data_IF_887097954308
#
_entry.id   IF_887097954308
#
_cell.length_a   1.000
_cell.length_b   1.000
_cell.length_c   1.000
_cell.angle_alpha   90.00
_cell.angle_beta   90.00
_cell.angle_gamma   90.00
#
_symmetry.space_group_name_H-M   'P 1'
#
loop_
_entity.id
_entity.type
_entity.pdbx_description
1 polymer ?
#
# COMPACT_ATOMS: atom_id res chain seq x y z
N UNK A 1 -14.31 2.55 -14.34
CA UNK A 1 -12.64 2.62 -14.61
C UNK A 1 -12.06 0.87 -15.04
N UNK A 2 -11.33 1.04 -16.09
CA UNK A 2 -11.02 -0.80 -16.39
C UNK A 2 -9.86 -0.72 -16.11
N UNK A 3 -8.84 0.13 -14.90
CA UNK A 3 -7.51 -0.34 -14.68
C UNK A 3 -8.25 -1.00 -13.58
N UNK A 4 -7.15 -2.33 -13.64
CA UNK A 4 -6.94 -3.07 -12.38
C UNK A 4 -5.48 -3.30 -12.35
N UNK A 5 -5.06 -2.81 -10.88
CA UNK A 5 -3.71 -3.03 -10.16
C UNK A 5 -2.96 -4.31 -10.66
N UNK A 6 -3.84 -5.38 -10.78
CA UNK A 6 -3.07 -7.25 -10.77
C UNK A 6 -2.25 -6.81 -11.92
N UNK A 7 -2.02 -5.83 -13.04
CA UNK A 7 -1.28 -5.83 -13.96
C UNK A 7 -0.09 -5.33 -13.81
N UNK A 8 -0.22 -4.30 -13.11
CA UNK A 8 1.56 -4.08 -13.04
C UNK A 8 1.73 -4.35 -11.02
N UNK A 9 0.83 -5.16 -10.05
CA UNK A 9 1.36 -5.17 -9.11
C UNK A 9 2.64 -6.01 -9.09
N UNK A 10 3.44 -5.02 -7.92
CA UNK A 10 4.97 -6.07 -7.65
C UNK A 10 6.12 -5.31 -8.45
N UNK A 11 5.47 -3.82 -9.92
CA UNK A 11 6.79 -3.95 -10.52
C UNK A 11 7.48 -3.18 -9.86
N UNK A 12 8.39 -2.41 -10.55
CA UNK A 12 9.68 -1.54 -9.85
C UNK A 12 9.02 -0.07 -9.24
N UNK A 13 8.04 0.29 -9.77
CA UNK A 13 7.58 1.56 -9.13
C UNK A 13 7.01 1.13 -7.66
N UNK A 14 6.10 0.16 -7.76
CA UNK A 14 5.60 -0.36 -6.49
C UNK A 14 6.50 -0.50 -5.52
N UNK A 15 7.83 -1.37 -5.96
CA UNK A 15 9.10 -1.67 -4.60
C UNK A 15 9.17 -0.53 -4.69
N UNK A 16 9.48 0.42 -5.43
CA UNK A 16 10.26 2.18 -4.40
C UNK A 16 9.02 2.56 -3.68
N UNK A 17 8.00 2.76 -4.41
CA UNK A 17 6.74 3.15 -3.57
C UNK A 17 6.74 2.70 -2.17
N UNK A 18 6.20 1.25 -2.23
CA UNK A 18 6.14 0.72 -0.98
C UNK A 18 7.31 0.72 0.11
N UNK A 19 8.65 0.92 -0.55
CA UNK A 19 9.54 0.75 0.75
C UNK A 19 9.22 2.19 1.17
N UNK A 20 9.23 3.29 0.32
CA UNK A 20 9.11 4.74 0.89
C UNK A 20 7.94 4.71 1.73
N UNK A 21 7.04 3.98 1.70
CA UNK A 21 5.84 4.38 2.68
C UNK A 21 5.91 3.56 4.06
N UNK A 22 6.64 2.48 3.86
CA UNK A 22 6.89 1.83 5.38
C UNK A 22 7.94 2.43 6.11
N UNK A 23 9.16 3.10 5.47
CA UNK A 23 10.24 4.29 5.71
C UNK A 23 9.23 5.46 6.52
N UNK A 24 7.92 5.67 6.23
CA UNK A 24 7.63 6.81 6.54
C UNK A 24 6.57 6.69 7.82
N UNK A 25 5.77 5.22 7.30
CA UNK A 25 4.74 4.43 8.65
C UNK A 25 5.74 4.54 10.16
N UNK A 26 7.27 3.77 9.77
CA UNK A 26 8.54 3.41 10.43
C UNK A 26 8.92 4.81 11.17
N UNK A 27 9.43 5.98 10.39
CA UNK A 27 9.02 7.17 11.00
C UNK A 27 8.39 7.63 11.90
N UNK A 28 7.26 7.64 11.48
CA UNK A 28 6.09 8.28 12.43
C UNK A 28 5.38 7.73 13.76
N UNK A 29 5.99 6.56 13.94
CA UNK A 29 6.16 5.84 14.92
C UNK A 29 7.01 6.32 15.93
N UNK A 30 7.81 6.89 15.84
CA UNK A 30 8.56 7.74 16.74
C UNK A 30 8.02 8.35 17.63
N UNK A 31 7.02 8.98 17.26
CA UNK A 31 5.98 9.76 18.07
C UNK A 31 5.44 9.29 18.92
N UNK A 32 5.00 9.26 19.74
CA UNK A 32 3.92 9.01 20.90
C UNK A 32 2.89 8.70 20.81
N UNK A 33 2.11 10.00 20.06
CA UNK A 33 1.25 10.43 19.87
C UNK A 33 0.58 9.06 18.08
N UNK A 34 -0.67 9.14 18.49
CA UNK A 34 -1.81 8.98 17.29
C UNK A 34 -1.27 9.03 16.06
N UNK A 35 -0.96 8.25 14.57
CA UNK A 35 -0.64 8.86 13.70
C UNK A 35 -2.54 8.19 12.90
N UNK A 36 -2.53 8.62 12.01
CA UNK A 36 -3.66 8.22 11.12
C UNK A 36 -3.18 7.94 8.86
N UNK A 37 -3.03 6.95 8.33
CA UNK A 37 -2.47 7.21 7.13
C UNK A 37 -3.87 7.00 6.36
N UNK A 38 -3.82 7.97 5.31
CA UNK A 38 -5.03 7.96 4.59
C UNK A 38 -4.36 6.99 3.05
N UNK A 39 -5.25 6.34 2.59
CA UNK A 39 -4.80 5.46 1.24
C UNK A 39 -5.76 6.13 0.08
N UNK A 40 -5.77 6.61 -0.82
CA UNK A 40 -6.71 7.37 -1.19
C UNK A 40 -6.74 6.45 -2.40
N UNK A 41 -6.23 5.78 -2.99
CA UNK A 41 -6.24 4.59 -3.93
C UNK A 41 -5.54 3.23 -3.44
N UNK A 42 -6.57 2.62 -2.59
CA UNK A 42 -5.74 1.34 -2.12
C UNK A 42 -6.13 -0.06 -2.45
N UNK A 43 -6.61 0.04 -3.83
CA UNK A 43 -6.92 -1.73 -4.70
C UNK A 43 -7.37 -2.71 -3.79
N UNK A 44 -6.84 -3.66 -4.31
CA UNK A 44 -7.75 -5.11 -3.14
C UNK A 44 -7.02 -5.61 -2.01
N UNK A 45 -5.91 -4.57 -1.71
CA UNK A 45 -4.72 -4.73 -0.71
C UNK A 45 -3.83 -6.34 -0.73
N UNK A 46 -4.06 -7.57 -1.81
CA UNK A 46 -2.95 -8.51 -1.65
C UNK A 46 -3.21 -8.83 -3.45
N UNK A 47 -2.34 -9.28 -4.18
CA UNK A 47 -2.15 -9.21 -5.45
C UNK A 47 -1.70 -10.59 -5.85
N UNK A 48 -2.59 -11.76 -6.41
CA UNK A 48 -1.61 -12.48 -6.76
C UNK A 48 -0.87 -12.82 -7.96
N UNK A 49 0.29 -12.84 -7.85
CA UNK A 49 1.70 -12.72 -8.88
C UNK A 49 1.37 -14.05 -10.04
N UNK A 50 0.58 -15.43 -9.46
CA UNK A 50 0.32 -16.18 -10.11
C UNK A 50 -0.84 -16.01 -11.19
N UNK A 51 -1.83 -15.58 -10.93
CA UNK A 51 -2.59 -14.86 -12.01
C UNK A 51 -2.55 -14.44 -13.47
N UNK A 52 -4.04 -14.99 -14.11
CA UNK A 52 -3.48 -14.92 -16.09
C UNK A 52 -2.87 -13.35 -16.04
N UNK A 53 -4.31 -12.33 -15.48
CA UNK A 53 -4.05 -11.24 -14.99
C UNK A 53 -2.57 -10.50 -14.82
N UNK A 54 -1.57 -10.81 -13.69
CA UNK A 54 -0.49 -11.01 -13.73
C UNK A 54 0.68 -11.27 -14.90
N UNK A 55 0.56 -12.14 -15.33
CA UNK A 55 1.27 -13.22 -16.53
C UNK A 55 1.01 -12.17 -17.99
N UNK A 56 -0.10 -11.61 -18.17
CA UNK A 56 -0.03 -10.56 -19.42
C UNK A 56 0.69 -10.02 -19.20
N UNK A 57 1.32 -8.80 -17.96
CA UNK A 57 2.73 -8.19 -17.85
C UNK A 57 3.93 -8.68 -17.83
N UNK A 58 3.70 -9.63 -16.86
CA UNK A 58 4.97 -9.92 -16.26
C UNK A 58 5.60 -9.31 -15.16
N UNK A 59 5.17 -7.91 -14.96
CA UNK A 59 5.71 -6.77 -14.43
C UNK A 59 6.90 -7.18 -13.33
N UNK A 60 6.45 -7.87 -12.39
CA UNK A 60 6.53 -8.38 -11.38
C UNK A 60 7.93 -8.93 -11.04
N UNK A 61 8.37 -9.79 -12.20
CA UNK A 61 9.32 -10.01 -12.54
C UNK A 61 10.86 -9.58 -12.61
N UNK A 62 10.20 -8.04 -13.40
CA UNK A 62 11.71 -7.02 -13.27
C UNK A 62 11.35 -6.09 -12.57
N UNK A 63 10.56 -6.20 -11.11
CA UNK A 63 10.25 -5.50 -10.05
C UNK A 63 10.92 -6.15 -8.93
N UNK A 64 9.92 -6.44 -7.85
CA UNK A 64 9.97 -7.81 -6.61
C UNK A 64 10.41 -8.63 -7.13
N UNK A 65 10.45 -9.67 -7.69
CA UNK A 65 11.07 -11.01 -8.34
C UNK A 65 12.80 -10.30 -8.06
N UNK A 66 13.44 -9.68 -9.25
CA UNK A 66 14.53 -9.16 -9.25
C UNK A 66 14.99 -8.86 -8.43
N UNK A 67 14.22 -7.73 -7.52
CA UNK A 67 14.70 -7.05 -5.80
C UNK A 67 15.01 -8.08 -4.95
N UNK A 68 14.32 -9.19 -4.66
CA UNK A 68 14.52 -9.91 -3.89
C UNK A 68 15.77 -11.36 -4.56
N UNK A 69 15.82 -11.27 -5.68
CA UNK A 69 16.87 -12.17 -5.86
C UNK A 69 18.38 -11.06 -5.91
N UNK A 70 18.51 -10.30 -5.64
CA UNK A 70 19.57 -9.24 -5.54
C UNK A 70 20.47 -9.37 -3.99
N UNK A 71 21.59 -9.24 -4.36
CA UNK A 71 22.36 -8.93 -3.04
C UNK A 71 21.88 -7.68 -2.33
N UNK A 72 21.48 -6.94 -1.20
CA UNK A 72 20.61 -6.26 -0.13
C UNK A 72 22.17 -5.99 0.14
N UNK A 73 22.97 -4.69 0.01
CA UNK A 73 24.23 -4.30 0.57
C UNK A 73 23.94 -4.09 2.91
N UNK A 74 24.76 -4.73 3.32
CA UNK A 74 24.23 -5.18 5.02
C UNK A 74 23.98 -3.65 5.23
N UNK A 75 24.55 -2.49 5.20
CA UNK A 75 23.71 -1.31 5.44
C UNK A 75 22.47 -0.97 5.19
N UNK A 76 21.60 -1.52 3.92
CA UNK A 76 20.64 -1.43 3.60
C UNK A 76 19.50 -2.00 4.55
N UNK A 77 19.94 -3.30 5.09
CA UNK A 77 18.93 -4.59 5.31
C UNK A 77 18.14 -4.18 6.68
N UNK A 78 18.38 -3.28 7.58
CA UNK A 78 17.86 -2.97 8.97
C UNK A 78 16.93 -1.62 8.17
N UNK A 79 17.20 -0.73 6.94
CA UNK A 79 16.50 0.10 6.07
C UNK A 79 15.06 -0.87 5.74
N UNK A 80 15.35 -1.72 5.21
CA UNK A 80 14.13 -2.60 4.04
C UNK A 80 13.79 -3.72 4.94
N UNK A 81 14.16 -4.34 6.15
CA UNK A 81 13.53 -5.37 7.57
C UNK A 81 12.17 -5.06 7.90
N UNK A 82 11.40 -3.97 7.94
CA UNK A 82 10.27 -3.94 7.88
C UNK A 82 9.23 -4.35 6.88
N UNK A 83 9.96 -3.78 5.75
CA UNK A 83 9.21 -4.13 4.71
C UNK A 83 8.93 -6.00 3.97
N UNK A 84 10.62 -6.09 3.57
CA UNK A 84 10.94 -7.36 3.81
C UNK A 84 10.24 -8.52 4.21
N UNK A 85 9.89 -8.29 5.61
CA UNK A 85 9.60 -9.23 6.19
C UNK A 85 8.07 -9.51 6.42
N UNK A 86 7.45 -8.10 6.04
CA UNK A 86 5.99 -8.57 5.44
C UNK A 86 5.43 -9.42 3.98
N UNK A 87 6.85 -9.16 3.14
CA UNK A 87 6.48 -9.77 2.50
C UNK A 87 6.63 -11.22 2.26
N UNK A 88 8.20 -11.46 3.08
CA UNK A 88 7.72 -12.69 3.77
C UNK A 88 6.89 -13.86 4.66
N UNK A 89 6.46 -12.84 5.19
CA UNK A 89 5.82 -13.62 6.23
C UNK A 89 4.17 -13.94 5.25
N UNK A 90 3.81 -12.99 4.03
CA UNK A 90 2.41 -13.06 3.26
C UNK A 90 3.04 -14.33 2.37
N UNK A 91 4.30 -14.72 1.93
CA UNK A 91 4.57 -15.84 1.48
C UNK A 91 5.31 -16.86 2.11
N UNK A 92 5.24 -16.85 3.21
CA UNK A 92 5.49 -17.98 4.33
C UNK A 92 7.53 -18.28 4.20
N UNK A 93 7.37 -16.97 3.55
CA UNK A 93 9.12 -17.70 3.43
C UNK A 93 9.60 -17.90 2.44
N UNK A 94 8.34 -18.52 1.45
CA UNK A 94 8.80 -19.19 0.22
C UNK A 94 9.96 -18.45 -0.90
N UNK A 95 10.59 -19.01 -1.31
CA UNK A 95 11.99 -17.87 -2.61
C UNK A 95 11.20 -17.64 -3.64
N UNK A 96 10.10 -18.27 -4.03
CA UNK A 96 8.94 -17.39 -5.26
C UNK A 96 7.74 -16.95 -4.57
N UNK A 97 7.86 -15.90 -5.07
CA UNK A 97 6.88 -14.74 -4.30
C UNK A 97 5.46 -15.10 -4.85
N UNK A 98 4.30 -15.69 -4.65
CA UNK A 98 3.14 -15.69 -5.06
C UNK A 98 1.94 -14.57 -4.46
N UNK A 99 2.95 -13.72 -3.70
CA UNK A 99 1.59 -12.80 -2.80
C UNK A 99 2.42 -11.29 -3.09
N UNK A 100 1.79 -10.33 -3.22
CA UNK A 100 2.17 -9.17 -3.34
C UNK A 100 1.65 -8.18 -2.64
N UNK A 101 1.69 -8.02 -1.31
CA UNK A 101 1.22 -6.75 -0.82
C UNK A 101 0.88 -5.47 -0.92
N UNK A 102 -0.18 -4.84 -1.56
CA UNK A 102 -0.36 -3.58 -1.13
C UNK A 102 -0.22 -2.41 -0.57
N UNK A 103 -0.41 -1.31 -0.44
CA UNK A 103 -0.02 -0.30 0.17
C UNK A 103 -0.97 -1.04 1.66
N UNK A 104 -2.62 -0.72 1.36
CA UNK A 104 -3.20 -0.65 2.67
C UNK A 104 -2.63 -2.11 3.89
N UNK A 105 -2.18 -3.00 3.23
CA UNK A 105 -1.76 -4.35 4.07
C UNK A 105 -0.18 -3.97 4.37
N UNK A 106 0.74 -3.62 3.92
CA UNK A 106 1.79 -2.85 4.37
C UNK A 106 1.30 -1.79 5.51
N UNK A 107 1.01 -1.22 5.29
CA UNK A 107 0.67 -0.18 5.98
C UNK A 107 -0.30 -0.32 7.24
N UNK A 108 -1.14 -1.69 7.58
CA UNK A 108 -2.13 -2.10 8.66
C UNK A 108 -1.05 -2.76 9.15
N UNK A 109 -0.24 -3.58 9.05
CA UNK A 109 0.72 -4.49 9.23
C UNK A 109 1.91 -3.88 10.27
N UNK A 110 1.83 -2.88 10.07
CA UNK A 110 2.99 -1.80 10.74
C UNK A 110 2.48 -0.53 11.60
N UNK A 111 1.16 -0.61 12.20
CA UNK A 111 0.06 0.37 12.91
C UNK A 111 0.58 -0.41 13.95
N UNK A 112 1.05 0.75 15.18
CA UNK A 112 0.55 0.62 16.32
C UNK A 112 -0.61 0.65 17.16
N UNK A 113 -1.33 -0.05 18.12
CA UNK A 113 -2.89 -0.30 18.69
C UNK A 113 -3.72 1.24 18.63
N UNK A 114 -2.91 2.03 18.23
CA UNK A 114 -3.49 3.94 18.50
C UNK A 114 -3.63 3.98 17.34
N UNK A 115 -2.66 3.63 16.53
CA UNK A 115 -3.00 4.41 14.93
C UNK A 115 -4.04 3.79 14.38
N UNK A 116 -4.74 4.60 13.16
CA UNK A 116 -5.95 3.68 11.94
C UNK A 116 -5.08 4.08 10.62
N UNK A 117 -5.64 3.62 9.82
CA UNK A 117 -5.58 3.47 8.58
C UNK A 117 -7.46 3.59 7.84
N UNK A 118 -7.40 4.41 6.74
CA UNK A 118 -8.65 4.70 6.04
C UNK A 118 -8.44 4.66 4.56
N UNK A 119 -8.74 3.48 4.11
CA UNK A 119 -8.77 3.00 2.45
C UNK A 119 -9.71 3.53 1.79
N UNK A 120 -9.45 4.16 0.95
CA UNK A 120 -10.21 4.24 -0.24
C UNK A 120 -10.00 3.95 -1.89
N UNK A 121 -11.25 3.18 -1.78
CA UNK A 121 -11.20 2.48 -3.07
C UNK A 121 -12.72 2.91 -4.03
N UNK A 122 -11.89 3.10 -5.49
CA UNK A 122 -13.44 3.93 -6.32
C UNK A 122 -13.77 3.13 -7.17
N UNK A 123 -12.99 2.01 -7.56
CA UNK A 123 -13.72 0.71 -8.18
C UNK A 123 -14.57 -0.25 -7.31
N UNK A 124 -15.96 -0.34 -7.52
CA UNK A 124 -17.13 -1.03 -6.73
C UNK A 124 -16.20 -2.62 -6.18
N UNK A 125 -15.95 -3.45 -7.11
CA UNK A 125 -15.84 -4.81 -7.06
C UNK A 125 -14.42 -4.75 -6.11
N UNK A 126 -13.27 -3.65 -6.81
CA UNK A 126 -11.76 -3.79 -5.62
C UNK A 126 -11.83 -3.34 -4.50
N UNK A 127 -13.35 -1.98 -4.03
CA UNK A 127 -13.78 -1.69 -2.95
C UNK A 127 -14.11 -3.33 -1.69
N UNK A 128 -15.19 -3.93 -2.70
CA UNK A 128 -15.52 -5.19 -2.35
C UNK A 128 -14.59 -6.47 -1.68
N UNK A 129 -13.42 -6.54 -2.35
CA UNK A 129 -12.39 -7.43 -2.18
C UNK A 129 -11.64 -6.63 -1.28
N UNK A 130 -10.99 -5.63 -0.80
CA UNK A 130 -10.49 -4.66 -0.26
C UNK A 130 -11.72 -4.66 1.46
N UNK A 131 -12.52 -4.66 1.23
CA UNK A 131 -13.84 -3.99 2.47
C UNK A 131 -13.84 -5.54 3.36
N UNK A 132 -13.94 -6.99 2.41
CA UNK A 132 -13.54 -8.26 2.91
C UNK A 132 -12.83 -8.41 3.83
N UNK A 133 -11.47 -8.05 2.91
CA UNK A 133 -9.99 -8.65 3.46
C UNK A 133 -9.69 -7.75 4.99
N UNK A 134 -10.73 -6.57 5.53
CA UNK A 134 -10.43 -5.64 6.65
C UNK A 134 -11.74 -5.74 7.44
N UNK A 135 -12.42 -6.97 7.36
CA UNK A 135 -13.63 -6.87 7.81
C UNK A 135 -13.26 -7.16 9.22
N UNK A 136 -13.92 -6.52 10.11
CA UNK A 136 -13.54 -6.60 11.84
C UNK A 136 -12.45 -6.38 12.00
N UNK A 137 -11.72 -5.73 11.46
CA UNK A 137 -10.19 -4.73 11.77
C UNK A 137 -10.51 -3.16 12.29
N UNK A 138 -10.45 -3.54 13.44
CA UNK A 138 -11.42 -2.07 13.97
C UNK A 138 -10.14 -0.55 14.11
N UNK A 139 -9.38 -0.90 13.23
CA UNK A 139 -7.77 -0.24 12.81
C UNK A 139 -8.09 0.52 11.81
N UNK A 140 -9.07 -0.44 10.61
CA UNK A 140 -9.22 -0.22 9.07
C UNK A 140 -10.66 -0.12 8.97
N UNK A 141 -10.51 1.52 8.23
CA UNK A 141 -11.75 1.86 7.62
C UNK A 141 -11.65 1.45 6.06
N UNK A 142 -12.51 1.23 5.27
CA UNK A 142 -12.74 0.73 3.82
C UNK A 142 -13.66 1.52 3.35
N UNK A 143 -13.45 2.82 2.37
CA UNK A 143 -14.75 3.42 2.25
C UNK A 143 -14.47 3.32 0.53
N UNK A 144 -15.68 3.19 0.31
CA UNK A 144 -15.94 3.11 -1.44
C UNK A 144 -15.95 4.80 -1.90
N UNK A 145 -15.54 5.90 -1.82
CA UNK A 145 -15.45 6.98 -2.84
C UNK A 145 -14.36 7.41 -3.64
N UNK A 146 -14.38 8.40 -4.17
CA UNK A 146 -13.01 9.11 -5.17
C UNK A 146 -12.35 10.04 -3.57
N UNK A 147 -10.95 9.00 -4.17
CA UNK A 147 -9.90 9.58 -3.47
C UNK A 147 -9.23 10.66 -3.37
N UNK A 148 -9.67 11.54 -4.40
CA UNK A 148 -9.39 12.85 -4.52
C UNK A 148 -10.53 13.94 -3.62
N UNK A 149 -11.64 13.32 -3.97
CA UNK A 149 -13.37 13.79 -2.79
C UNK A 149 -12.80 13.27 -1.39
N UNK A 150 -12.09 12.59 -1.30
CA UNK A 150 -12.25 12.13 0.33
C UNK A 150 -11.07 12.99 1.03
N UNK A 151 -10.25 13.65 0.27
CA UNK A 151 -8.81 14.04 0.65
C UNK A 151 -9.22 15.26 1.20
N UNK A 152 -10.46 15.69 0.52
CA UNK A 152 -10.26 17.47 1.47
C UNK A 152 -11.45 17.12 2.62
N UNK A 153 -12.07 16.01 2.61
CA UNK A 153 -12.85 15.66 3.79
C UNK A 153 -12.33 15.63 5.24
N UNK A 154 -10.89 14.65 4.86
CA UNK A 154 -10.23 14.35 5.76
C UNK A 154 -8.95 15.31 6.20
N UNK A 155 -8.66 16.49 5.66
CA UNK A 155 -7.93 17.57 6.34
C UNK A 155 -8.52 18.91 6.22
N UNK A 156 -8.02 19.90 7.53
CA UNK A 156 -6.80 19.01 8.36
C UNK A 156 -7.06 18.25 9.56
N UNK A 157 -6.78 17.12 9.68
CA UNK A 157 -7.46 16.23 10.54
C UNK A 157 -7.56 16.98 11.90
N UNK A 158 -8.70 16.08 12.26
CA UNK A 158 -9.36 16.12 13.72
C UNK A 158 -8.25 16.46 15.11
N UNK A 159 -8.07 18.04 15.54
CA UNK A 159 -6.73 18.46 16.20
C UNK A 159 -6.46 17.14 17.26
N UNK A 160 -5.18 17.37 16.85
CA UNK A 160 -3.92 16.01 17.59
C UNK A 160 -3.96 14.85 16.46
N UNK A 161 -3.87 14.40 15.85
CA UNK A 161 -3.47 13.22 15.15
C UNK A 161 -2.81 13.99 13.72
N UNK A 162 -1.71 13.07 13.34
CA UNK A 162 -0.83 13.49 12.62
C UNK A 162 -1.29 12.03 10.89
N UNK A 163 -1.78 13.00 9.85
CA UNK A 163 -1.70 12.77 9.08
C UNK A 163 -0.94 12.20 7.56
N UNK A 164 -0.82 10.98 7.35
CA UNK A 164 0.22 10.83 5.89
C UNK A 164 -0.96 10.68 4.59
N UNK A 165 -1.01 10.49 3.83
CA UNK A 165 -2.15 10.55 2.57
C UNK A 165 -1.39 9.82 1.49
N UNK A 166 -1.39 8.70 1.26
CA UNK A 166 -0.83 8.38 -0.39
C UNK A 166 -1.65 8.65 -1.60
N UNK A 167 -0.80 8.73 -2.73
CA UNK A 167 -1.53 9.49 -3.66
C UNK A 167 -1.18 8.56 -4.85
N UNK A 168 -1.64 8.58 -5.15
CA UNK A 168 -1.49 7.64 -6.80
C UNK A 168 -2.12 7.97 -7.78
N UNK A 169 -2.04 9.02 -8.58
CA UNK A 169 -3.01 9.21 -9.60
C UNK A 169 -2.53 8.33 -10.97
N UNK A 170 -3.40 7.29 -10.95
CA UNK A 170 -3.20 6.23 -12.27
C UNK A 170 -4.51 6.97 -13.75
N UNK A 171 -3.62 7.38 -14.53
CA UNK A 171 -4.09 8.39 -15.49
C UNK A 171 -4.62 9.75 -15.57
N UNK A 172 -4.03 10.72 -14.89
CA UNK A 172 -4.10 12.22 -15.70
C UNK A 172 -3.24 12.94 -14.81
N UNK A 173 -2.18 13.29 -15.33
CA UNK A 173 -1.15 14.26 -14.74
C UNK A 173 -1.53 15.58 -14.94
N UNK A 174 -2.81 15.92 -15.66
CA UNK A 174 -3.27 17.79 -15.61
C UNK A 174 -4.20 18.07 -14.61
N UNK A 175 -4.33 17.65 -13.36
CA UNK A 175 -4.53 18.72 -12.55
C UNK A 175 -3.60 18.63 -11.35
N UNK A 176 -2.43 18.96 -11.87
CA UNK A 176 -1.44 18.71 -11.03
C UNK A 176 -0.69 21.15 -11.19
N UNK A 177 -1.85 21.66 -10.76
CA UNK A 177 -1.77 22.86 -10.17
C UNK A 177 -3.18 23.27 -9.63
N UNK A 178 -4.03 23.98 -8.76
CA UNK A 178 -4.47 24.99 -8.15
C UNK A 178 -5.06 25.39 -6.94
N UNK A 179 -4.80 25.94 -6.14
CA UNK A 179 -5.25 25.78 -4.26
C UNK A 179 -4.50 25.45 -3.26
#
# INVERSE_FOLDING_TARGET
MNYRHIYHAGNFADVFKHIIVTRIVEYLKRKEKAFRVIDTHAGIGIYNLSSLEAHKTGEWREGIQRFLSAPIPEDLKTLLDPWCNIIDALNEGEKEIVFYPGSPVLIRQLLRKQDRLTAIELHSEDYHVLAKKFSGDYQTKVLHLDGWLALNSHLPPKKSVVSFSLIHPLKNPVNFLVY
#
